data_IF_929880447718
#
_entry.id   IF_929880447718
#
_cell.length_a   1.000
_cell.length_b   1.000
_cell.length_c   1.000
_cell.angle_alpha   90.00
_cell.angle_beta   90.00
_cell.angle_gamma   90.00
#
_symmetry.space_group_name_H-M   'P 1'
#
loop_
_entity.id
_entity.type
_entity.pdbx_description
1 polymer ?
#
# COMPACT_ATOMS: atom_id res chain seq x y z
N UNK A 1 -4.91 -3.26 1.48
CA UNK A 1 -5.62 -3.87 0.80
C UNK A 1 -7.34 -3.03 0.93
N UNK A 2 -7.50 -2.87 0.16
CA UNK A 2 -8.48 -1.73 -0.33
C UNK A 2 -9.98 -2.57 -1.04
N UNK A 3 -11.76 -2.47 -0.20
CA UNK A 3 -12.37 -3.02 -0.94
C UNK A 3 -13.56 -2.23 -0.71
N UNK A 4 -14.76 -2.56 -1.42
CA UNK A 4 -15.83 -1.47 -1.67
C UNK A 4 -16.76 -1.93 -0.54
N UNK A 5 -17.57 -1.12 0.03
CA UNK A 5 -18.18 -1.81 0.96
C UNK A 5 -19.73 -1.63 0.32
N UNK A 6 -20.24 -1.10 -0.64
CA UNK A 6 -21.35 -0.82 -1.45
C UNK A 6 -21.54 -2.48 -1.72
N UNK A 7 -20.40 -2.96 -2.88
CA UNK A 7 -20.81 -4.17 -3.50
C UNK A 7 -20.21 -5.78 -3.23
N UNK A 8 -19.40 -5.84 -1.73
CA UNK A 8 -19.44 -6.61 -0.79
C UNK A 8 -20.51 -6.71 0.15
N UNK A 9 -21.00 -7.60 0.61
CA UNK A 9 -21.30 -8.18 1.65
C UNK A 9 -20.43 -8.63 3.00
N UNK A 10 -20.53 -8.62 4.08
CA UNK A 10 -19.43 -8.44 5.35
C UNK A 10 -18.81 -9.71 5.20
N UNK A 11 -19.46 -10.67 4.57
CA UNK A 11 -19.24 -12.39 4.75
C UNK A 11 -18.17 -12.01 3.37
N UNK A 12 -18.51 -11.31 2.13
CA UNK A 12 -17.47 -11.52 1.09
C UNK A 12 -16.24 -10.61 1.35
N UNK A 13 -16.48 -9.68 2.42
CA UNK A 13 -14.97 -8.53 2.61
C UNK A 13 -14.13 -10.07 2.51
N UNK A 14 -12.50 -9.18 1.89
CA UNK A 14 -11.04 -9.65 2.02
C UNK A 14 -10.85 -9.19 3.28
N UNK A 15 -10.30 -10.39 4.04
CA UNK A 15 -9.52 -9.90 5.82
C UNK A 15 -8.15 -10.60 5.10
N UNK A 16 -7.35 -11.48 4.70
CA UNK A 16 -6.46 -11.36 4.15
C UNK A 16 -6.06 -11.74 2.86
N UNK A 17 -4.66 -11.98 2.64
CA UNK A 17 -4.06 -12.03 0.83
C UNK A 17 -4.60 -12.59 0.49
N UNK A 18 -4.71 -14.13 1.17
CA UNK A 18 -4.96 -15.52 0.54
C UNK A 18 -6.47 -15.09 0.53
N UNK A 19 -7.40 -14.37 0.39
CA UNK A 19 -8.74 -14.09 0.41
C UNK A 19 -9.10 -14.35 -1.23
N UNK A 20 -8.05 -13.12 -1.74
CA UNK A 20 -7.97 -12.96 -2.87
C UNK A 20 -7.81 -14.05 -4.39
N UNK A 21 -7.46 -15.09 -3.57
CA UNK A 21 -6.95 -16.58 -4.38
C UNK A 21 -8.01 -17.47 -4.42
N UNK A 22 -9.56 -16.86 -4.00
CA UNK A 22 -11.13 -17.99 -4.27
C UNK A 22 -11.51 -17.36 -5.58
N UNK A 23 -12.10 -18.50 -5.98
CA UNK A 23 -12.71 -18.16 -7.36
C UNK A 23 -13.36 -16.79 -7.86
N UNK A 24 -14.49 -16.41 -7.08
CA UNK A 24 -15.05 -15.10 -6.32
C UNK A 24 -14.14 -13.93 -6.88
N UNK A 25 -12.76 -13.65 -6.44
CA UNK A 25 -11.86 -12.84 -6.80
C UNK A 25 -11.60 -12.73 -8.33
N UNK A 26 -11.89 -14.16 -9.25
CA UNK A 26 -10.98 -13.86 -10.71
C UNK A 26 -11.81 -12.58 -11.66
N UNK A 27 -10.79 -11.63 -11.90
CA UNK A 27 -11.35 -10.18 -12.45
C UNK A 27 -11.70 -9.05 -11.86
N UNK A 28 -12.15 -9.36 -10.63
CA UNK A 28 -12.91 -8.72 -9.60
C UNK A 28 -11.75 -7.61 -8.84
N UNK A 29 -10.46 -7.63 -8.44
CA UNK A 29 -9.61 -6.68 -7.95
C UNK A 29 -8.81 -6.26 -8.74
N UNK A 30 -8.02 -4.65 -8.69
CA UNK A 30 -7.67 -3.57 -9.14
C UNK A 30 -5.79 -4.12 -8.28
N UNK A 31 -4.68 -3.32 -9.29
CA UNK A 31 -3.89 -3.59 -8.63
C UNK A 31 -2.99 -2.71 -9.45
N UNK A 32 -1.55 -1.98 -8.75
CA UNK A 32 -0.92 -1.08 -9.70
C UNK A 32 0.59 -1.90 -10.69
N UNK A 33 0.39 -1.86 -11.74
CA UNK A 33 1.17 -2.17 -12.93
C UNK A 33 2.61 -2.55 -11.91
N UNK A 34 3.18 -1.69 -11.37
CA UNK A 34 4.49 -1.48 -11.10
C UNK A 34 4.73 -2.02 -9.20
N UNK A 35 3.37 -3.12 -8.46
CA UNK A 35 3.72 -3.46 -7.61
C UNK A 35 5.07 -4.39 -7.34
N UNK A 36 6.42 -3.58 -7.85
CA UNK A 36 7.45 -4.82 -7.83
C UNK A 36 8.25 -4.97 -6.07
N UNK A 37 8.15 -3.73 -5.62
CA UNK A 37 8.65 -3.51 -4.10
C UNK A 37 7.93 -4.33 -3.20
N UNK A 38 6.25 -4.43 -3.26
CA UNK A 38 5.34 -5.17 -2.52
C UNK A 38 5.93 -6.39 -2.73
N UNK A 39 6.02 -6.78 -4.09
CA UNK A 39 6.11 -8.04 -4.50
C UNK A 39 7.76 -8.59 -3.44
N UNK A 40 8.76 -8.26 -3.72
CA UNK A 40 10.08 -8.15 -3.33
C UNK A 40 9.61 -8.41 -1.65
N UNK A 41 8.54 -7.38 -0.93
CA UNK A 41 8.76 -7.45 0.61
C UNK A 41 7.99 -8.77 0.69
N UNK A 42 7.10 -9.41 0.13
CA UNK A 42 6.37 -10.56 0.31
C UNK A 42 7.79 -11.70 0.11
N UNK A 43 8.45 -11.35 -0.75
CA UNK A 43 9.23 -12.43 -0.54
C UNK A 43 10.19 -12.72 0.26
N UNK A 44 10.54 -11.01 0.95
CA UNK A 44 11.30 -11.24 2.30
C UNK A 44 10.90 -11.54 3.61
N UNK A 45 9.23 -11.34 3.58
CA UNK A 45 8.58 -11.66 4.76
C UNK A 45 8.45 -13.36 4.80
N UNK A 46 7.67 -13.52 3.85
CA UNK A 46 7.23 -14.60 3.68
C UNK A 46 7.97 -16.14 2.91
N UNK A 47 9.33 -15.96 2.94
CA UNK A 47 10.32 -16.70 1.70
C UNK A 47 9.67 -16.84 0.07
N UNK A 48 10.79 -16.67 -0.67
CA UNK A 48 10.80 -17.12 -2.14
C UNK A 48 9.70 -17.81 -2.39
N UNK A 49 9.57 -19.19 -2.00
CA UNK A 49 8.72 -20.08 -2.03
C UNK A 49 7.64 -19.65 -2.44
N UNK A 50 6.94 -19.74 -0.82
CA UNK A 50 5.60 -19.05 -0.12
C UNK A 50 5.02 -17.41 -1.23
N UNK A 51 5.78 -16.48 -1.33
CA UNK A 51 5.48 -15.77 -2.05
C UNK A 51 5.40 -16.16 -3.57
N UNK A 52 6.44 -16.80 -4.09
CA UNK A 52 6.21 -17.19 -5.27
C UNK A 52 4.72 -17.67 -5.68
N UNK A 53 4.76 -18.78 -4.90
CA UNK A 53 3.35 -19.70 -5.25
C UNK A 53 2.47 -18.57 -5.08
N UNK A 54 1.91 -17.85 -4.33
CA UNK A 54 0.94 -16.90 -3.76
C UNK A 54 0.87 -15.73 -5.47
N UNK A 55 2.07 -15.19 -5.36
CA UNK A 55 1.83 -14.36 -6.22
C UNK A 55 1.29 -15.14 -7.86
N UNK A 56 1.96 -16.17 -7.93
CA UNK A 56 1.45 -16.61 -9.50
C UNK A 56 0.07 -17.23 -9.59
N UNK A 57 -0.35 -17.51 -8.34
CA UNK A 57 -1.75 -17.57 -7.97
C UNK A 57 -2.72 -16.71 -7.84
N UNK A 58 -2.21 -15.62 -7.39
CA UNK A 58 -3.15 -13.91 -7.62
C UNK A 58 -2.83 -13.56 -9.15
N UNK A 59 -1.66 -13.74 -9.98
CA UNK A 59 -2.00 -13.43 -11.54
C UNK A 59 -3.00 -14.62 -12.50
N UNK A 60 -2.99 -15.51 -11.75
CA UNK A 60 -4.10 -16.48 -12.29
C UNK A 60 -5.80 -16.13 -12.20
N UNK A 61 -5.65 -15.00 -11.20
CA UNK A 61 -7.08 -14.10 -10.74
C UNK A 61 -7.04 -13.42 -11.99
N UNK A 62 -6.38 -12.69 -12.43
CA UNK A 62 -6.48 -11.77 -13.59
C UNK A 62 -6.81 -10.57 -12.84
N UNK A 63 -6.25 -10.17 -12.10
CA UNK A 63 -6.43 -9.30 -11.61
C UNK A 63 -6.43 -7.34 -12.55
N UNK A 64 -7.39 -6.56 -12.74
CA UNK A 64 -7.30 -5.70 -13.33
C UNK A 64 -5.80 -4.84 -13.20
N UNK A 65 -4.91 -5.12 -13.80
CA UNK A 65 -3.95 -3.44 -13.66
C UNK A 65 -4.29 -1.84 -14.25
N UNK A 66 -3.35 -0.89 -13.15
CA UNK A 66 -3.94 0.43 -13.43
C UNK A 66 -2.50 0.92 -13.00
N UNK A 67 -2.29 1.94 -13.42
CA UNK A 67 -1.07 2.72 -12.95
C UNK A 67 -1.54 4.16 -11.56
N UNK A 68 -0.92 3.97 -10.65
CA UNK A 68 -0.80 4.85 -9.70
C UNK A 68 -1.97 4.45 -8.42
N UNK A 69 -1.97 4.26 -7.50
CA UNK A 69 -2.70 4.02 -6.47
C UNK A 69 -3.66 4.94 -5.97
N UNK A 70 -3.35 6.00 -6.72
CA UNK A 70 -4.38 7.29 -6.33
C UNK A 70 -6.04 6.95 -7.29
N UNK A 71 -5.13 6.75 -8.13
CA UNK A 71 -6.50 6.47 -9.17
C UNK A 71 -7.42 5.16 -8.77
N UNK A 72 -6.07 3.85 -8.82
CA UNK A 72 -7.21 2.81 -8.16
C UNK A 72 -7.89 2.84 -6.87
N UNK A 73 -7.69 4.03 -5.77
CA UNK A 73 -8.82 4.34 -4.84
C UNK A 73 -9.49 4.86 -5.48
N UNK A 74 -9.81 5.38 -6.56
CA UNK A 74 -10.88 6.28 -6.71
C UNK A 74 -11.67 5.64 -7.99
N UNK A 75 -10.92 4.60 -8.15
CA UNK A 75 -11.87 3.92 -9.39
C UNK A 75 -12.88 2.64 -8.61
N UNK A 76 -12.00 2.30 -7.06
CA UNK A 76 -12.33 1.41 -6.10
C UNK A 76 -13.98 2.22 -5.79
N UNK A 77 -13.76 3.02 -5.48
CA UNK A 77 -14.93 4.36 -4.21
C UNK A 77 -15.63 4.51 -5.68
N UNK A 78 -15.54 4.48 -7.20
CA UNK A 78 -16.64 4.56 -7.92
C UNK A 78 -17.48 3.11 -8.48
N UNK A 79 -16.88 2.07 -7.97
CA UNK A 79 -17.30 0.94 -8.05
C UNK A 79 -17.18 0.19 -9.38
N UNK A 80 -15.68 0.40 -10.11
CA UNK A 80 -14.92 -0.42 -10.77
C UNK A 80 -14.54 -1.52 -10.84
N UNK A 81 -14.08 -2.19 -9.45
CA UNK A 81 -13.86 -3.17 -8.83
C UNK A 81 -14.46 -3.42 -7.28
N UNK A 82 -14.16 -4.96 -6.84
CA UNK A 82 -14.77 -5.18 -5.51
C UNK A 82 -13.76 -4.65 -4.42
N UNK A 83 -12.31 -4.99 -4.86
CA UNK A 83 -11.11 -4.78 -3.92
C UNK A 83 -10.03 -4.05 -5.13
N UNK A 84 -9.35 -3.59 -4.32
CA UNK A 84 -7.67 -3.05 -4.81
C UNK A 84 -6.41 -3.06 -3.89
N UNK A 85 -5.58 -3.26 -4.46
CA UNK A 85 -4.31 -2.88 -3.39
C UNK A 85 -3.67 -1.41 -3.45
N UNK A 86 -4.10 -0.77 -2.60
CA UNK A 86 -4.05 0.25 -2.66
C UNK A 86 -3.59 0.99 -0.67
N UNK A 87 -3.01 2.00 -0.67
CA UNK A 87 -2.34 2.49 0.52
C UNK A 87 -3.74 3.00 1.39
N UNK A 88 -3.75 2.20 2.73
CA UNK A 88 -4.70 2.49 3.89
C UNK A 88 -4.76 3.90 3.64
N UNK A 89 -4.33 5.01 4.26
CA UNK A 89 -4.61 6.14 4.04
C UNK A 89 -5.25 7.03 2.52
N UNK A 90 -5.33 6.64 1.78
CA UNK A 90 -6.27 6.74 0.83
C UNK A 90 -7.32 6.48 0.33
N UNK A 91 -7.60 5.43 1.30
CA UNK A 91 -9.05 4.75 1.44
C UNK A 91 -9.53 5.75 2.43
N UNK A 92 -8.79 5.95 3.31
CA UNK A 92 -9.02 6.59 4.80
C UNK A 92 -9.84 8.06 4.31
N UNK A 93 -9.08 8.91 3.42
CA UNK A 93 -9.35 9.85 2.68
C UNK A 93 -10.71 10.13 1.97
N UNK A 94 -10.96 8.95 1.46
CA UNK A 94 -12.33 8.68 0.34
C UNK A 94 -13.35 8.48 1.55
N UNK A 95 -13.30 7.85 2.44
CA UNK A 95 -14.09 7.49 3.65
C UNK A 95 -14.80 8.73 4.50
N UNK A 96 -14.01 9.74 4.59
CA UNK A 96 -13.78 11.05 5.31
C UNK A 96 -14.53 12.22 4.19
N UNK A 97 -14.74 11.73 2.98
CA UNK A 97 -15.53 12.24 1.51
C UNK A 97 -16.82 11.29 1.88
N UNK A 98 -17.08 10.28 2.65
CA UNK A 98 -18.35 9.84 2.37
C UNK A 98 -18.56 8.46 1.36
N UNK A 99 -17.12 7.93 0.80
CA UNK A 99 -17.21 6.73 -0.13
C UNK A 99 -17.48 5.81 0.55
N UNK A 100 -18.46 4.54 0.30
CA UNK A 100 -18.81 3.62 0.71
C UNK A 100 -16.79 2.83 0.45
N UNK A 101 -16.49 2.72 1.15
CA UNK A 101 -14.68 2.55 0.80
C UNK A 101 -14.37 1.78 2.40
N UNK A 102 -13.92 0.50 2.26
CA UNK A 102 -12.89 0.24 3.59
C UNK A 102 -11.38 -0.57 3.22
N UNK A 103 -10.75 -1.13 4.13
CA UNK A 103 -9.20 -1.62 4.22
C UNK A 103 -9.39 -2.61 5.20
N UNK A 104 -8.63 -4.01 4.30
CA UNK A 104 -8.05 -5.03 5.51
C UNK A 104 -7.01 -4.92 6.78
N UNK A 105 -7.11 -4.48 7.82
CA UNK A 105 -6.13 -4.27 8.77
C UNK A 105 -6.05 -5.65 9.39
N UNK A 106 -6.54 -6.94 9.09
CA UNK A 106 -6.35 -8.19 9.17
C UNK A 106 -4.89 -8.48 8.37
N UNK A 107 -4.55 -8.26 7.39
CA UNK A 107 -3.74 -8.64 6.25
C UNK A 107 -2.40 -8.69 6.95
N UNK A 108 -1.72 -9.83 6.80
CA UNK A 108 -0.90 -10.47 6.98
C UNK A 108 0.75 -11.08 6.13
N UNK A 109 1.11 -10.14 5.91
CA UNK A 109 1.72 -8.69 6.52
C UNK A 109 1.25 -7.79 5.67
N UNK A 110 0.97 -6.20 6.36
CA UNK A 110 0.82 -4.97 5.46
C UNK A 110 2.28 -4.70 5.68
N UNK A 111 2.44 -4.59 4.15
CA UNK A 111 3.26 -4.18 3.17
C UNK A 111 3.64 -2.84 3.61
N UNK A 112 4.87 -1.88 4.18
CA UNK A 112 4.87 -0.32 4.42
C UNK A 112 6.15 0.06 3.96
N UNK A 113 5.91 0.74 3.23
CA UNK A 113 7.01 2.09 2.83
C UNK A 113 7.21 3.38 3.44
N UNK A 114 8.18 3.78 4.08
CA UNK A 114 8.64 4.71 4.10
C UNK A 114 9.18 5.80 3.56
N UNK A 115 8.33 7.27 3.36
CA UNK A 115 9.05 8.08 2.73
C UNK A 115 10.05 8.95 3.09
N UNK A 116 11.39 9.01 2.59
CA UNK A 116 12.21 9.87 3.04
C UNK A 116 12.49 11.24 2.57
N UNK A 117 13.14 12.19 3.26
CA UNK A 117 13.78 12.82 3.18
C UNK A 117 15.17 13.24 2.95
N UNK A 118 16.10 13.31 2.03
CA UNK A 118 17.42 13.81 1.82
C UNK A 118 17.83 15.26 1.17
N UNK A 119 18.93 15.76 1.93
CA UNK A 119 19.22 16.88 1.23
C UNK A 119 20.44 16.52 0.57
N UNK A 120 20.14 17.00 -0.65
CA UNK A 120 20.89 16.78 -2.21
C UNK A 120 22.35 17.41 -1.34
N UNK A 121 23.47 16.66 -1.35
CA UNK A 121 25.25 17.10 -1.45
C UNK A 121 25.55 18.32 -2.43
N UNK A 122 24.91 18.91 -3.50
CA UNK A 122 25.27 19.83 -4.48
C UNK A 122 23.30 20.75 -4.32
N UNK A 123 23.18 20.89 -3.06
CA UNK A 123 21.86 21.80 -2.60
C UNK A 123 22.54 23.22 -2.52
N UNK A 124 21.81 24.28 -3.13
CA UNK A 124 22.28 25.56 -3.42
C UNK A 124 22.12 26.21 -2.14
N UNK A 125 20.75 26.20 -1.14
CA UNK A 125 20.31 26.35 -0.22
C UNK A 125 20.54 25.32 1.21
N UNK A 126 21.40 24.74 1.52
CA UNK A 126 21.88 23.70 2.61
C UNK A 126 21.22 24.14 3.83
N UNK A 127 20.92 25.46 4.37
CA UNK A 127 20.36 25.77 5.51
C UNK A 127 19.10 25.74 5.73
N UNK A 128 18.43 26.15 4.38
CA UNK A 128 17.17 26.08 3.95
C UNK A 128 16.89 24.82 3.96
N UNK A 129 17.15 23.74 3.29
CA UNK A 129 17.20 22.43 3.31
C UNK A 129 16.89 21.68 4.41
N UNK A 130 17.84 22.03 5.57
CA UNK A 130 18.05 21.43 6.53
C UNK A 130 16.94 21.68 7.67
N UNK A 131 16.57 23.27 7.60
CA UNK A 131 14.69 23.98 8.66
C UNK A 131 14.31 23.08 7.69
N UNK A 132 14.08 23.14 6.43
CA UNK A 132 12.81 22.09 6.09
C UNK A 132 12.68 20.74 6.83
N UNK A 133 13.74 19.68 6.11
CA UNK A 133 13.78 18.60 7.03
C UNK A 133 13.46 18.51 8.57
N UNK A 134 13.88 19.62 9.54
CA UNK A 134 14.07 19.85 10.70
C UNK A 134 12.61 20.22 11.00
N UNK A 135 11.49 21.46 10.08
CA UNK A 135 10.24 21.64 10.32
C UNK A 135 9.65 20.30 10.16
N UNK A 136 9.61 19.43 9.16
CA UNK A 136 8.57 18.15 8.82
C UNK A 136 8.97 17.17 10.06
N UNK A 137 9.90 16.88 10.52
CA UNK A 137 10.53 16.52 11.56
C UNK A 137 9.62 16.66 13.27
N UNK A 138 9.67 18.19 13.08
CA UNK A 138 9.12 18.83 14.28
C UNK A 138 7.88 17.73 14.21
N UNK A 139 7.10 18.44 15.45
CA UNK A 139 5.88 18.11 16.47
C UNK A 139 4.59 18.75 15.10
N UNK A 140 4.98 19.95 14.91
CA UNK A 140 4.01 20.66 13.96
C UNK A 140 3.69 20.17 12.70
N UNK A 141 4.54 19.58 12.44
CA UNK A 141 5.14 19.25 10.31
C UNK A 141 4.49 17.98 10.42
N UNK A 142 4.98 17.04 11.51
CA UNK A 142 4.43 15.62 11.76
C UNK A 142 2.46 16.12 12.79
N UNK A 143 2.17 16.90 12.96
CA UNK A 143 0.71 17.02 12.90
C UNK A 143 0.18 17.45 11.62
N UNK A 144 0.82 18.18 10.62
CA UNK A 144 0.25 18.08 9.34
C UNK A 144 0.16 17.17 8.72
N UNK A 145 1.14 16.32 8.39
CA UNK A 145 1.14 14.72 8.30
C UNK A 145 0.10 13.92 8.74
N UNK A 146 -0.22 13.74 9.89
CA UNK A 146 -1.19 13.15 10.79
C UNK A 146 -3.00 13.65 9.85
N UNK A 147 -2.96 14.77 9.83
CA UNK A 147 -3.87 15.57 9.16
C UNK A 147 -4.28 15.56 8.27
N UNK A 148 -3.29 14.51 7.22
CA UNK A 148 -3.32 14.45 5.54
C UNK A 148 -4.11 13.01 5.83
N UNK A 149 -4.23 12.30 6.97
CA UNK A 149 -4.67 10.88 6.91
C UNK A 149 -3.58 9.66 6.70
N UNK A 150 -2.44 10.36 6.88
CA UNK A 150 -1.01 9.71 6.92
C UNK A 150 -0.69 9.18 8.49
N UNK A 151 0.36 8.21 8.25
CA UNK A 151 1.06 7.91 9.54
C UNK A 151 2.02 8.71 9.85
N UNK A 152 2.29 9.23 11.25
CA UNK A 152 3.67 10.22 11.37
C UNK A 152 4.64 9.42 12.11
N UNK A 153 5.70 9.71 12.08
CA UNK A 153 6.70 8.88 12.66
C UNK A 153 7.54 9.73 13.94
N UNK A 154 6.65 10.84 14.39
CA UNK A 154 7.18 11.34 15.30
C UNK A 154 6.93 10.31 16.95
N UNK A 155 7.44 10.06 17.48
CA UNK A 155 7.42 9.30 18.39
C UNK A 155 5.61 10.58 19.60
N UNK A 156 5.04 10.03 20.17
CA UNK A 156 3.98 11.03 20.56
C UNK A 156 2.89 11.70 19.60
N UNK A 157 3.12 11.79 18.23
CA UNK A 157 2.38 11.75 17.38
C UNK A 157 1.44 10.76 17.01
N UNK A 158 0.10 10.22 17.84
CA UNK A 158 -0.58 9.03 17.08
C UNK A 158 -1.37 10.08 15.88
N UNK A 159 -0.98 8.86 14.47
CA UNK A 159 -2.71 8.98 13.31
C UNK A 159 -3.83 9.21 14.02
N UNK A 160 -4.77 10.53 13.39
CA UNK A 160 -5.52 11.01 13.60
C UNK A 160 -7.12 9.43 13.71
N UNK A 161 -6.75 8.77 13.04
CA UNK A 161 -7.19 7.78 12.36
C UNK A 161 -7.06 6.50 13.24
N UNK A 162 -7.69 5.81 14.04
CA UNK A 162 -7.12 4.86 14.92
C UNK A 162 -6.90 3.56 14.12
N UNK A 163 -7.49 3.19 13.30
CA UNK A 163 -7.35 1.84 12.16
C UNK A 163 -5.94 2.17 11.66
N UNK A 164 -5.34 3.66 11.73
CA UNK A 164 -3.86 3.21 11.32
C UNK A 164 -2.46 3.33 12.37
N UNK A 165 -3.40 3.29 13.43
CA UNK A 165 -2.05 2.95 14.58
C UNK A 165 -1.78 1.93 14.56
N UNK A 166 -0.32 2.13 14.31
CA UNK A 166 0.61 0.74 13.88
C UNK A 166 1.30 -0.36 14.56
N UNK A 167 0.38 0.43 16.02
CA UNK A 167 1.11 -1.14 17.04
C UNK A 167 -0.19 -2.34 17.25
N UNK A 168 -1.30 -1.86 16.73
CA UNK A 168 -2.10 -3.05 16.29
C UNK A 168 -2.03 -3.32 15.02
N UNK A 169 -1.20 -3.49 14.00
CA UNK A 169 -0.94 -3.92 12.38
C UNK A 169 0.39 -4.78 12.30
N UNK A 170 -0.11 -5.77 11.61
CA UNK A 170 1.25 -6.90 11.23
C UNK A 170 1.78 -6.26 10.43
N UNK A 171 2.39 -5.30 10.83
CA UNK A 171 3.21 -4.63 9.51
C UNK A 171 5.00 -5.28 9.18
N UNK A 172 5.06 -5.08 7.88
CA UNK A 172 6.66 -5.70 7.61
C UNK A 172 6.91 -4.42 6.30
N UNK A 173 8.17 -3.78 6.26
CA UNK A 173 8.18 -2.43 6.12
C UNK A 173 9.57 -3.30 5.11
N UNK A 174 9.64 -2.44 3.47
CA UNK A 174 10.42 -2.80 2.95
C UNK A 174 11.66 -2.60 2.90
N UNK A 175 12.35 -4.10 2.80
CA UNK A 175 13.74 -3.86 3.04
C UNK A 175 14.43 -2.67 2.50
N UNK A 176 15.51 -1.87 3.32
CA UNK A 176 16.04 -1.32 3.15
C UNK A 176 17.14 -1.58 1.92
N UNK A 177 17.63 -2.70 1.42
CA UNK A 177 18.36 -3.08 0.26
C UNK A 177 17.43 -3.47 -0.81
N UNK A 178 16.39 -3.43 -0.43
CA UNK A 178 15.23 -3.33 -1.72
C UNK A 178 15.92 -2.98 -3.41
N UNK A 179 16.57 -1.88 -3.07
CA UNK A 179 16.42 -1.40 -4.52
C UNK A 179 17.61 -1.93 -5.23
N UNK A 180 18.37 -2.65 -4.51
CA UNK A 180 19.16 -3.70 -5.35
C UNK A 180 18.45 -4.87 -6.16
N UNK A 181 17.19 -5.03 -5.25
CA UNK A 181 16.76 -6.33 -6.43
C UNK A 181 15.97 -6.08 -7.25
N UNK A 182 15.15 -4.94 -7.04
CA UNK A 182 14.07 -4.10 -7.22
C UNK A 182 13.69 -4.64 -9.28
N UNK A 183 15.11 -4.72 -9.62
CA UNK A 183 14.80 -4.89 -11.25
C UNK A 183 14.59 -6.36 -11.43
N UNK A 184 15.22 -7.08 -10.71
CA UNK A 184 14.74 -9.26 -10.43
C UNK A 184 13.40 -9.16 -10.28
N UNK A 185 12.93 -8.06 -9.49
CA UNK A 185 11.52 -8.77 -8.72
C UNK A 185 10.13 -7.93 -10.04
N UNK A 186 10.70 -6.73 -10.39
CA UNK A 186 10.10 -6.19 -11.51
C UNK A 186 10.23 -7.09 -12.95
N UNK A 187 10.81 -7.79 -13.30
CA UNK A 187 11.13 -8.56 -14.38
C UNK A 187 10.06 -10.09 -14.10
N UNK A 188 10.43 -10.32 -13.18
CA UNK A 188 8.94 -11.58 -12.86
C UNK A 188 7.89 -10.97 -12.51
N UNK A 189 7.67 -9.56 -12.36
CA UNK A 189 5.96 -9.12 -12.13
C UNK A 189 5.75 -9.22 -13.10
N UNK A 190 6.43 -8.61 -14.43
CA UNK A 190 5.68 -8.32 -15.60
C UNK A 190 5.74 -9.84 -16.41
N UNK A 191 6.70 -10.91 -16.05
CA UNK A 191 6.21 -11.61 -16.51
C UNK A 191 4.96 -12.80 -15.81
N UNK A 192 5.07 -12.27 -14.83
CA UNK A 192 3.53 -12.88 -14.07
C UNK A 192 2.15 -12.52 -14.46
N UNK A 193 2.34 -11.17 -14.50
CA UNK A 193 1.24 -10.13 -14.96
C UNK A 193 1.15 -9.42 -16.09
N UNK A 194 1.97 -9.42 -17.04
CA UNK A 194 1.76 -8.53 -18.14
C UNK A 194 1.52 -9.50 -19.08
N UNK A 195 1.43 -10.81 -19.30
CA UNK A 195 1.25 -11.81 -20.19
C UNK A 195 0.00 -11.81 -20.87
N UNK A 196 -0.27 -11.38 -22.18
CA UNK A 196 -1.67 -10.92 -23.34
C UNK A 196 -2.14 -11.93 -23.40
#
# INVERSE_FOLDING_TARGET
MGYNTAMLSEKERPRDWSDLLAPFWKGKFAMDEEEFEWFGTLVDYWGREKAGKFVRALAAQQPQLRRGHSLLAQLLAAGEFHAAIVFPFEIEQLKLKGARVDWAATSDPIVTSINVMALSGKAPHVNAGKLLINYVLSEQGQTIIKNLSRVPIRPGVKPTIAKLDQSALKIHYVPADMFRKVAEYEKEFRELFWKK
#
